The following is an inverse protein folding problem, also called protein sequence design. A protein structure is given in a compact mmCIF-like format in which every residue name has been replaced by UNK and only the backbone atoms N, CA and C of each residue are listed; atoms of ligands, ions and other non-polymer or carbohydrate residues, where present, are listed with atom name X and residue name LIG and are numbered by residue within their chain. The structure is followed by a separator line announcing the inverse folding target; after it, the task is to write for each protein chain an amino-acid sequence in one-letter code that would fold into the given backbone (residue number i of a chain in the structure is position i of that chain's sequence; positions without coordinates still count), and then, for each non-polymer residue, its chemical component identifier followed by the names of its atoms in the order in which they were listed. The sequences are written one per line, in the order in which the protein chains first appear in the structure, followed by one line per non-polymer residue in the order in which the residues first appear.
data_IF_473243550614
#
_entry.id   IF_473243550614
#
_cell.length_a   1.000
_cell.length_b   1.000
_cell.length_c   1.000
_cell.angle_alpha   90.00
_cell.angle_beta   90.00
_cell.angle_gamma   90.00
#
_symmetry.space_group_name_H-M   'P 1'
#
loop_
_entity.id
_entity.type
_entity.pdbx_description
1 polymer ?
#
# COMPACT_ATOMS: atom_id res chain seq x y z
N UNK A 1 -2.51 19.51 3.31
CA UNK A 1 -1.41 19.33 2.82
C UNK A 1 -0.78 20.50 2.04
N UNK A 2 -2.04 20.13 0.70
CA UNK A 2 -1.54 21.16 -0.67
C UNK A 2 -1.68 22.52 -0.39
N UNK A 3 -2.51 23.30 0.52
CA UNK A 3 -2.59 24.17 0.81
C UNK A 3 -2.36 25.03 2.10
N UNK A 4 -2.23 24.42 3.33
CA UNK A 4 -1.68 25.19 4.60
C UNK A 4 -0.06 25.04 4.98
N UNK A 5 0.29 23.83 4.06
CA UNK A 5 1.89 23.56 4.57
C UNK A 5 2.23 23.25 2.55
N UNK A 6 1.86 23.79 1.64
CA UNK A 6 2.48 23.80 0.68
C UNK A 6 3.91 24.73 0.98
N UNK A 7 4.62 25.29 1.57
CA UNK A 7 6.07 25.52 1.91
C UNK A 7 6.89 24.68 2.40
N UNK A 8 6.40 23.63 2.97
CA UNK A 8 7.20 22.90 3.30
C UNK A 8 7.35 21.15 2.67
N UNK A 9 6.56 21.45 1.50
CA UNK A 9 6.64 20.25 1.26
C UNK A 9 7.48 20.27 -0.94
N UNK A 10 8.44 19.47 -0.74
CA UNK A 10 9.49 19.27 -1.54
C UNK A 10 9.06 18.93 -2.87
N UNK A 11 8.41 19.23 -3.94
CA UNK A 11 8.37 18.67 -4.96
C UNK A 11 9.52 17.99 -5.67
N UNK A 12 10.91 18.16 -5.68
CA UNK A 12 11.66 17.41 -5.89
C UNK A 12 12.00 16.07 -5.87
N UNK A 13 11.06 15.43 -4.86
CA UNK A 13 11.07 14.12 -4.15
C UNK A 13 10.27 13.19 -4.29
N UNK A 14 8.86 14.10 -4.89
CA UNK A 14 7.79 13.51 -5.19
C UNK A 14 7.67 13.25 -6.78
N UNK A 15 8.72 12.75 -7.07
CA UNK A 15 8.50 12.66 -8.82
C UNK A 15 7.99 11.22 -9.44
N UNK A 16 7.28 10.36 -8.49
CA UNK A 16 5.97 9.40 -8.92
C UNK A 16 5.31 9.44 -10.00
N UNK A 17 5.01 8.80 -10.95
CA UNK A 17 4.22 9.05 -11.89
C UNK A 17 3.21 8.02 -11.48
N UNK A 18 1.76 8.74 -10.48
CA UNK A 18 1.05 8.39 -9.83
C UNK A 18 -0.13 7.73 -11.14
N UNK A 19 0.08 8.18 -12.33
CA UNK A 19 -0.83 8.04 -13.83
C UNK A 19 -0.65 5.90 -14.14
N UNK A 20 0.10 6.02 -13.84
CA UNK A 20 0.76 4.64 -14.21
C UNK A 20 -0.05 3.86 -13.14
N UNK A 21 -0.23 4.25 -11.85
CA UNK A 21 -1.30 3.02 -10.80
C UNK A 21 -2.71 3.27 -11.31
N UNK A 22 -2.77 4.44 -11.12
CA UNK A 22 -4.18 4.93 -11.69
C UNK A 22 -4.58 4.34 -13.30
N UNK A 23 -3.93 4.38 -13.87
CA UNK A 23 -3.86 3.12 -14.97
C UNK A 23 -3.68 1.53 -15.01
N UNK A 24 -3.35 1.52 -14.46
CA UNK A 24 -3.38 -0.03 -14.13
C UNK A 24 -3.90 -0.75 -13.46
N UNK A 25 -4.36 0.13 -12.42
CA UNK A 25 -5.05 -0.04 -11.08
C UNK A 25 -7.19 -0.46 -12.06
N UNK A 26 -7.34 0.97 -12.73
CA UNK A 26 -8.70 1.17 -13.61
C UNK A 26 -8.85 -0.19 -14.51
N UNK A 27 -7.76 -0.28 -15.46
CA UNK A 27 -7.68 -1.67 -16.39
C UNK A 27 -7.98 -2.82 -15.50
N UNK A 28 -7.38 -3.01 -14.45
CA UNK A 28 -7.42 -4.42 -13.98
C UNK A 28 -8.76 -4.55 -12.95
N UNK A 29 -9.14 -3.66 -12.79
CA UNK A 29 -10.78 -3.40 -12.19
C UNK A 29 -11.61 -3.36 -13.22
N UNK A 30 -11.84 -3.11 -14.78
CA UNK A 30 -12.62 -3.28 -15.66
C UNK A 30 -12.60 -4.65 -16.49
N UNK A 31 -10.94 -5.40 -16.04
CA UNK A 31 -11.20 -6.92 -16.73
C UNK A 31 -11.26 -7.89 -15.76
N UNK A 32 -10.94 -7.36 -14.64
CA UNK A 32 -11.34 -8.55 -13.25
C UNK A 32 -12.79 -7.96 -11.95
N UNK A 33 -13.90 -7.63 -12.63
CA UNK A 33 -14.71 -6.62 -11.65
C UNK A 33 -15.78 -8.13 -10.96
N UNK A 34 -15.83 -8.81 -9.78
CA UNK A 34 -16.90 -9.27 -8.98
C UNK A 34 -18.36 -9.68 -10.22
N UNK A 35 -18.51 -8.56 -10.69
CA UNK A 35 -19.32 -8.43 -11.64
C UNK A 35 -19.81 -6.99 -12.56
N UNK A 36 -20.33 -7.13 -13.75
CA UNK A 36 -20.54 -6.29 -14.53
C UNK A 36 -21.34 -5.05 -14.57
N UNK A 37 -21.37 -4.26 -13.05
CA UNK A 37 -22.33 -3.23 -12.64
C UNK A 37 -21.14 -2.11 -12.70
N UNK A 38 -21.87 -0.73 -12.49
CA UNK A 38 -20.59 -0.06 -12.89
C UNK A 38 -20.60 0.52 -10.85
N UNK A 39 -21.00 -0.54 -10.26
CA UNK A 39 -21.16 -0.19 -8.90
C UNK A 39 -19.63 -1.21 -8.79
N UNK A 40 -20.02 -2.14 -8.87
CA UNK A 40 -18.98 -3.45 -9.09
C UNK A 40 -17.11 -3.13 -9.17
N UNK A 41 -17.73 -2.40 -10.57
CA UNK A 41 -16.67 -1.96 -11.31
C UNK A 41 -15.45 -1.30 -10.86
N UNK A 42 -16.41 -0.01 -10.27
CA UNK A 42 -15.51 1.45 -9.14
C UNK A 42 -15.17 0.67 -7.91
N UNK A 43 -15.93 -0.38 -7.50
CA UNK A 43 -15.05 -0.94 -6.29
C UNK A 43 -13.75 -2.50 -6.67
N UNK A 44 -13.87 -2.42 -7.65
CA UNK A 44 -13.28 -3.53 -7.86
C UNK A 44 -11.57 -2.59 -8.32
N UNK A 45 -12.08 -1.58 -8.65
CA UNK A 45 -10.89 -0.66 -9.17
C UNK A 45 -10.28 0.34 -8.01
N UNK A 46 -10.96 0.74 -6.77
CA UNK A 46 -10.89 0.92 -5.54
C UNK A 46 -9.80 0.11 -4.86
N UNK A 47 -10.07 -1.42 -5.12
CA UNK A 47 -8.94 -2.38 -4.40
C UNK A 47 -8.13 -2.37 -5.06
N UNK A 48 -7.71 -2.56 -6.46
CA UNK A 48 -6.45 -2.34 -7.46
C UNK A 48 -5.62 -1.19 -7.20
N UNK A 49 -6.55 0.25 -7.01
CA UNK A 49 -5.88 1.40 -6.61
C UNK A 49 -5.31 1.29 -5.54
N UNK A 50 -5.76 1.11 -4.47
CA UNK A 50 -5.74 0.82 -2.86
C UNK A 50 -4.26 -0.14 -2.28
N UNK A 51 -4.22 -1.25 -3.59
CA UNK A 51 -3.11 -2.37 -3.35
C UNK A 51 -1.86 -1.53 -3.84
N UNK A 52 -1.41 -0.71 -4.36
CA UNK A 52 -0.36 -0.27 -5.12
C UNK A 52 -0.43 1.01 -4.52
N UNK A 53 -1.30 1.60 -3.90
CA UNK A 53 -1.47 3.37 -3.78
C UNK A 53 -0.21 3.55 -2.20
N UNK A 54 0.49 3.01 -1.80
CA UNK A 54 1.98 2.55 -0.89
C UNK A 54 2.82 3.48 -1.46
N UNK A 55 3.05 2.67 -3.06
CA UNK A 55 4.46 2.90 -3.72
C UNK A 55 5.03 4.41 -3.63
N UNK A 56 4.08 5.44 -3.87
CA UNK A 56 5.50 6.94 -3.91
C UNK A 56 5.55 7.17 -2.77
N UNK A 57 4.92 6.92 -1.88
CA UNK A 57 5.96 7.52 -0.45
C UNK A 57 6.95 6.46 0.16
N UNK A 58 6.91 5.04 -0.58
CA UNK A 58 8.06 3.76 -0.74
C UNK A 58 9.13 4.43 -1.03
N UNK A 59 8.93 4.54 -2.66
CA UNK A 59 9.67 5.44 -3.13
C UNK A 59 10.43 6.86 -2.54
N UNK A 60 9.53 7.32 -2.45
CA UNK A 60 10.45 8.83 -1.27
C UNK A 60 11.00 8.41 -0.65
N UNK A 61 10.63 7.32 0.72
CA UNK A 61 11.37 7.38 1.34
C UNK A 61 12.78 6.39 1.24
N UNK A 62 12.55 5.74 0.05
CA UNK A 62 13.82 4.82 -0.33
C UNK A 62 15.34 6.25 -0.76
N UNK A 63 14.58 7.00 -1.97
CA UNK A 63 15.13 8.04 -2.05
C UNK A 63 15.87 9.21 -1.16
N UNK A 64 14.93 9.63 -0.09
CA UNK A 64 15.50 10.34 0.93
C UNK A 64 16.86 10.08 1.87
N UNK A 65 16.94 8.35 1.54
CA UNK A 65 17.43 7.68 2.35
C UNK A 65 17.46 7.35 4.03
N UNK A 66 16.61 8.63 4.55
CA UNK A 66 16.15 8.65 6.01
C UNK A 66 14.71 8.58 5.88
N UNK A 67 14.37 7.83 6.77
CA UNK A 67 12.97 7.37 7.30
C UNK A 67 13.02 7.98 9.02
N UNK A 68 12.12 9.40 8.61
CA UNK A 68 11.57 9.97 10.39
C UNK A 68 11.00 8.55 11.48
N UNK A 69 11.84 8.57 12.64
CA UNK A 69 10.79 7.53 13.27
C UNK A 69 9.53 7.04 13.58
N UNK A 70 8.68 8.47 13.59
CA UNK A 70 7.24 8.30 13.75
C UNK A 70 6.30 7.92 12.12
N UNK A 71 7.25 8.57 10.80
CA UNK A 71 6.63 7.84 9.65
C UNK A 71 6.58 6.77 9.51
N UNK A 72 8.22 5.93 10.16
CA UNK A 72 8.02 4.36 9.85
C UNK A 72 7.62 3.77 10.78
N UNK A 73 7.04 4.23 12.00
CA UNK A 73 5.94 3.11 13.09
C UNK A 73 4.46 3.82 12.34
N UNK A 74 4.52 4.82 11.72
CA UNK A 74 2.85 4.49 11.35
C UNK A 74 2.78 3.88 9.85
N UNK A 75 4.04 3.84 9.11
CA UNK A 75 3.81 2.76 7.99
C UNK A 75 3.77 1.64 8.57
N UNK A 76 4.22 1.22 9.40
CA UNK A 76 4.30 -0.26 10.27
C UNK A 76 2.85 -0.62 10.81
N UNK A 77 2.13 0.28 11.59
CA UNK A 77 0.88 0.25 12.36
C UNK A 77 -0.36 0.20 10.80
N UNK A 78 0.12 1.00 9.50
CA UNK A 78 -0.92 0.61 8.42
C UNK A 78 -0.56 -0.40 7.94
N UNK A 79 0.18 -1.61 7.92
CA UNK A 79 1.06 -2.39 7.05
C UNK A 79 0.54 -3.29 7.87
N UNK A 80 0.45 -3.66 9.04
CA UNK A 80 -0.20 -4.56 10.70
C UNK A 80 -1.54 -4.49 10.11
N UNK A 81 -2.17 -3.39 10.15
CA UNK A 81 -3.73 -3.62 9.73
C UNK A 81 -3.97 -4.34 8.38
N UNK A 82 -3.41 -4.07 7.87
CA UNK A 82 -3.51 -4.89 6.66
C UNK A 82 -3.22 -6.10 6.12
N UNK A 83 -2.48 -6.29 7.10
CA UNK A 83 -1.62 -8.39 7.23
C UNK A 83 -3.20 -8.80 8.35
N UNK A 84 -3.80 -8.34 9.43
CA UNK A 84 -4.54 -8.50 9.72
C UNK A 84 -5.85 -9.20 8.67
N UNK A 85 -6.33 -8.57 7.85
CA UNK A 85 -7.28 -8.90 6.94
C UNK A 85 -6.68 -10.36 6.07
N UNK A 86 -5.72 -10.64 6.31
CA UNK A 86 -5.51 -12.62 5.77
C UNK A 86 -6.13 -13.33 6.86
N UNK A 87 -5.46 -13.54 8.26
CA UNK A 87 -6.37 -13.94 8.95
C UNK A 87 -7.97 -13.88 8.99
N UNK A 88 -8.28 -13.14 8.65
CA UNK A 88 -9.64 -12.73 8.67
C UNK A 88 -10.67 -13.41 7.41
N UNK A 89 -9.88 -12.99 6.16
CA UNK A 89 -10.57 -14.00 5.37
C UNK A 89 -10.46 -15.94 5.25
N UNK A 90 -9.13 -15.93 6.06
CA UNK A 90 -8.97 -17.37 6.18
C UNK A 90 -9.85 -17.77 7.49
N UNK A 91 -10.48 -16.83 8.81
CA UNK A 91 -11.08 -16.99 9.27
C UNK A 91 -13.13 -17.23 8.65
N UNK A 92 -13.03 -16.20 7.62
CA UNK A 92 -14.24 -15.63 6.86
C UNK A 92 -14.59 -18.02 5.90
N UNK A 93 -13.72 -17.72 5.21
CA UNK A 93 -13.32 -19.19 4.59
C UNK A 93 -13.79 -20.37 5.58
N UNK A 94 -13.80 -20.38 6.66
CA UNK A 94 -13.45 -21.65 7.41
C UNK A 94 -15.11 -21.98 7.84
N UNK A 95 -15.66 -20.65 8.30
CA UNK A 95 -16.91 -20.54 8.90
C UNK A 95 -18.18 -20.82 7.34
N UNK A 96 -17.50 -20.57 6.30
CA UNK A 96 -18.54 -20.48 5.60
C UNK A 96 -18.85 -19.72 4.53
N UNK A 97 -18.26 -18.69 4.66
CA UNK A 97 -18.80 -17.17 4.20
C UNK A 97 -17.95 -16.95 3.17
N UNK A 98 -18.74 -16.09 2.44
CA UNK A 98 -17.97 -16.14 0.73
C UNK A 98 -17.13 -14.91 1.26
N UNK A 99 -16.17 -14.91 0.05
CA UNK A 99 -14.93 -13.96 0.44
C UNK A 99 -14.45 -13.79 -1.01
N UNK A 100 -14.24 -12.86 -1.76
CA UNK A 100 -14.65 -12.27 -2.90
C UNK A 100 -12.95 -12.50 -3.11
N UNK A 101 -12.40 -12.47 -4.51
CA UNK A 101 -11.29 -12.91 -4.93
C UNK A 101 -10.49 -12.32 -5.21
N UNK A 102 -10.81 -10.80 -5.77
CA UNK A 102 -10.73 -9.43 -6.08
C UNK A 102 -10.42 -9.28 -4.67
N UNK A 103 -10.55 -9.25 -3.36
CA UNK A 103 -10.56 -8.28 -2.41
C UNK A 103 -9.11 -9.19 -2.02
N UNK A 104 -8.79 -10.39 -1.67
CA UNK A 104 -7.75 -11.65 -1.53
C UNK A 104 -6.57 -11.33 -1.90
N UNK A 105 -6.64 -11.25 -3.58
CA UNK A 105 -5.82 -11.20 -4.33
C UNK A 105 -4.77 -9.75 -4.64
N UNK A 106 -5.38 -8.34 -4.64
CA UNK A 106 -5.64 -7.24 -4.15
C UNK A 106 -4.71 -7.07 -2.92
N UNK A 107 -5.12 -7.38 -1.93
CA UNK A 107 -4.69 -7.37 -0.50
C UNK A 107 -3.67 -8.43 0.12
N UNK A 108 -3.42 -9.14 -0.81
CA UNK A 108 -2.01 -10.64 -0.65
C UNK A 108 -0.97 -9.14 -1.47
N UNK A 109 -1.70 -8.96 -2.62
CA UNK A 109 -0.45 -7.86 -3.57
C UNK A 109 0.27 -6.28 -2.63
N UNK A 110 -0.86 -6.13 -1.57
CA UNK A 110 -0.68 -5.21 -1.33
C UNK A 110 0.42 -5.33 0.18
N UNK A 111 0.04 -6.50 0.93
CA UNK A 111 0.97 -7.34 1.49
C UNK A 111 2.38 -7.26 1.43
N UNK A 112 2.47 -7.72 0.24
CA UNK A 112 3.95 -8.80 -0.29
C UNK A 112 4.31 -6.88 -0.46
N UNK A 113 3.77 -5.83 -1.46
CA UNK A 113 4.51 -4.67 -1.40
C UNK A 113 4.82 -3.93 -0.11
N UNK A 114 4.26 -4.35 1.27
CA UNK A 114 4.64 -3.64 2.55
C UNK A 114 5.61 -4.37 3.27
N UNK A 115 5.98 -5.89 2.58
CA UNK A 115 7.07 -6.92 2.99
C UNK A 115 8.62 -6.02 3.02
N UNK A 116 8.80 -5.79 2.28
CA UNK A 116 10.05 -4.85 2.28
C UNK A 116 10.05 -4.01 2.78
N UNK A 117 8.99 -3.00 3.52
CA UNK A 117 8.92 -2.76 4.01
C UNK A 117 9.30 -2.52 5.41
N UNK A 118 8.55 -3.58 5.53
CA UNK A 118 8.68 -4.45 6.85
C UNK A 118 9.94 -5.23 7.64
N UNK A 119 10.87 -5.45 6.39
CA UNK A 119 12.12 -6.36 6.53
C UNK A 119 12.79 -4.88 6.64
N UNK A 120 13.00 -3.89 6.40
CA UNK A 120 13.86 -3.10 6.33
C UNK A 120 13.57 -2.18 7.67
N UNK A 121 12.64 -2.30 7.94
CA UNK A 121 11.91 -1.91 9.20
C UNK A 121 12.36 -2.21 10.65
N UNK A 122 11.98 -3.78 10.47
CA UNK A 122 12.89 -4.93 11.30
C UNK A 122 14.12 -4.86 11.70
N UNK A 123 14.87 -4.75 10.22
CA UNK A 123 16.89 -5.14 10.50
C UNK A 123 16.68 -3.91 11.01
N UNK A 124 16.82 -2.40 10.77
CA UNK A 124 17.08 -1.22 11.06
C UNK A 124 16.60 -0.51 12.22
N UNK A 125 15.50 -0.33 12.11
CA UNK A 125 14.43 0.48 13.41
C UNK A 125 14.75 0.18 14.38
N UNK A 126 14.15 -1.46 14.92
CA UNK A 126 14.15 -2.18 16.03
C UNK A 126 15.99 -2.29 16.48
N UNK A 127 16.54 -2.54 15.90
CA UNK A 127 17.73 -2.42 16.35
C UNK A 127 18.58 -1.43 16.59
N UNK A 128 17.71 -0.09 16.74
CA UNK A 128 18.33 1.41 17.65
C UNK A 128 19.21 1.92 16.35
N UNK A 129 19.49 1.19 15.05
CA UNK A 129 20.19 1.98 14.24
C UNK A 129 19.72 2.92 13.39
N UNK A 130 19.81 3.82 13.02
CA UNK A 130 19.93 5.20 11.65
C UNK A 130 19.23 3.87 10.59
N UNK A 131 17.84 4.20 10.14
CA UNK A 131 17.51 3.99 8.81
C UNK A 131 17.47 4.23 7.83
N UNK A 132 19.04 3.91 7.20
CA UNK A 132 19.66 4.16 6.03
C UNK A 132 18.98 2.89 4.87
N UNK A 133 18.46 3.61 3.66
CA UNK A 133 18.58 2.48 2.73
C UNK A 133 19.35 2.40 1.91
N UNK A 134 19.46 1.29 1.68
CA UNK A 134 20.87 0.88 0.35
C UNK A 134 20.06 1.08 -0.83
N UNK A 135 21.22 2.67 -1.20
CA UNK A 135 21.08 3.45 -2.72
C UNK A 135 21.32 2.40 -3.66
#
# INVERSE_FOLDING_TARGET
MLVDYKPTHDPNQDTFKVEYLLLGATVLGLVWPPAYRLSEILWAVSLWLESVAILPQLFMLQRTGEAETITTHYLFALGVYRALYIPNWIYRYFIGEYVEPVAVVAGVLQAVLYSDFFYIYWTKVLQGKKFNLPV
#
